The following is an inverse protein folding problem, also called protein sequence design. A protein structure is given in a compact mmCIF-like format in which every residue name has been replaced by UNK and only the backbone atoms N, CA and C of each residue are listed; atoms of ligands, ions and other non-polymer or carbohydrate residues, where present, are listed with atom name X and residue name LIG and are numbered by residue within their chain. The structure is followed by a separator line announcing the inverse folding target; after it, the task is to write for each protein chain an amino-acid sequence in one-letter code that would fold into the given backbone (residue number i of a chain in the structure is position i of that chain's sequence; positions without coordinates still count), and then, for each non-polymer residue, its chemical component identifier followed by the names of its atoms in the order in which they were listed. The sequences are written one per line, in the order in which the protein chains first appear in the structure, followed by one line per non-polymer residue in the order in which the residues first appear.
data_IF_722601294002
#
_entry.id   IF_722601294002
#
_cell.length_a   1.000
_cell.length_b   1.000
_cell.length_c   1.000
_cell.angle_alpha   90.00
_cell.angle_beta   90.00
_cell.angle_gamma   90.00
#
_symmetry.space_group_name_H-M   'P 1'
#
loop_
_entity.id
_entity.type
_entity.pdbx_description
1 polymer ?
#
# COMPACT_ATOMS: atom_id res chain seq x y z
N UNK A 1 -13.94 -8.96 35.03
CA UNK A 1 -14.83 -9.30 33.54
C UNK A 1 -13.99 -7.72 32.73
N UNK A 2 -13.08 -8.35 32.06
CA UNK A 2 -12.69 -7.32 31.43
C UNK A 2 -12.59 -7.72 29.55
N UNK A 3 -13.74 -6.86 29.20
CA UNK A 3 -14.54 -6.97 27.86
C UNK A 3 -13.01 -6.32 27.16
N UNK A 4 -12.25 -7.37 26.42
CA UNK A 4 -11.52 -6.93 25.33
C UNK A 4 -12.15 -6.49 24.24
N UNK A 5 -12.33 -5.38 23.58
CA UNK A 5 -13.03 -4.94 22.51
C UNK A 5 -12.40 -5.43 21.36
N UNK A 6 -12.97 -6.28 20.99
CA UNK A 6 -12.28 -6.80 19.36
C UNK A 6 -12.53 -5.55 18.53
N UNK A 7 -11.53 -5.11 17.97
CA UNK A 7 -11.29 -4.06 17.38
C UNK A 7 -11.90 -4.90 15.76
N UNK A 8 -12.80 -4.22 14.81
CA UNK A 8 -13.56 -4.69 13.69
C UNK A 8 -13.32 -4.06 12.52
N UNK A 9 -13.43 -5.22 11.87
CA UNK A 9 -12.19 -4.95 10.49
C UNK A 9 -12.56 -3.48 9.79
N UNK A 10 -14.05 -2.85 10.15
CA UNK A 10 -14.19 -1.84 9.11
C UNK A 10 -13.41 -0.06 9.85
N UNK A 11 -13.07 -0.36 11.16
CA UNK A 11 -11.96 0.93 11.36
C UNK A 11 -10.46 0.56 10.34
N UNK A 12 -9.91 -0.42 10.10
CA UNK A 12 -9.23 -0.47 9.03
C UNK A 12 -8.81 0.26 8.04
N UNK A 13 -9.75 0.06 7.37
CA UNK A 13 -10.14 1.03 6.03
C UNK A 13 -10.34 2.42 6.42
N UNK A 14 -10.27 2.89 7.02
CA UNK A 14 -9.71 4.47 8.00
C UNK A 14 -8.80 4.90 7.75
N UNK A 15 -7.83 3.82 8.23
CA UNK A 15 -6.12 4.63 8.86
C UNK A 15 -5.84 4.95 7.40
N UNK A 16 -5.19 6.03 7.65
CA UNK A 16 -3.79 6.11 6.87
C UNK A 16 -2.56 4.96 6.69
N UNK A 17 -1.66 5.12 5.58
CA UNK A 17 -0.86 4.29 5.25
C UNK A 17 0.41 3.90 6.60
N UNK A 18 0.51 4.85 6.99
CA UNK A 18 1.20 4.97 8.59
C UNK A 18 0.85 4.87 9.38
N UNK A 19 -0.27 4.93 9.66
CA UNK A 19 -1.05 4.26 10.84
C UNK A 19 -1.42 2.37 10.53
N UNK A 20 -1.80 2.21 9.34
CA UNK A 20 -1.98 1.22 9.14
C UNK A 20 -0.54 -0.09 9.20
N UNK A 21 0.64 0.42 8.53
CA UNK A 21 1.99 0.06 8.73
C UNK A 21 2.11 -0.17 10.18
N UNK A 22 2.12 0.80 10.96
CA UNK A 22 2.55 0.74 12.42
C UNK A 22 2.08 -0.05 13.23
N UNK A 23 0.50 -0.01 13.08
CA UNK A 23 -0.37 -1.31 13.67
C UNK A 23 -0.08 -2.86 13.09
N UNK A 24 0.28 -3.03 11.83
CA UNK A 24 0.57 -4.36 10.99
C UNK A 24 1.66 -4.96 12.02
N UNK A 25 2.91 -3.74 11.94
CA UNK A 25 4.55 -3.87 12.84
C UNK A 25 4.04 -4.59 14.33
N UNK A 26 3.02 -4.16 14.96
CA UNK A 26 2.78 -4.53 15.93
C UNK A 26 2.25 -5.89 16.08
N UNK A 27 1.28 -5.90 15.38
CA UNK A 27 0.68 -7.77 14.87
C UNK A 27 1.33 -8.57 14.53
N UNK A 28 2.42 -8.81 13.69
CA UNK A 28 3.47 -9.22 13.83
C UNK A 28 4.28 -9.16 15.12
N UNK A 29 4.67 -8.36 15.41
CA UNK A 29 5.65 -8.66 16.56
C UNK A 29 4.60 -9.37 17.34
N UNK A 30 3.45 -9.50 17.76
CA UNK A 30 2.76 -10.25 18.90
C UNK A 30 3.16 -11.44 18.34
N UNK A 31 2.35 -11.73 17.17
CA UNK A 31 2.36 -12.97 16.43
C UNK A 31 4.19 -13.93 16.70
N UNK A 32 5.34 -13.25 16.23
CA UNK A 32 5.92 -13.96 16.38
C UNK A 32 6.86 -14.14 17.93
N UNK A 33 6.04 -13.32 18.93
CA UNK A 33 6.78 -13.97 20.47
C UNK A 33 5.76 -15.02 20.58
N UNK A 34 4.67 -15.65 20.01
CA UNK A 34 4.18 -17.18 20.34
C UNK A 34 3.67 -17.41 21.42
N UNK A 35 3.66 -16.40 22.27
CA UNK A 35 2.93 -16.48 23.91
C UNK A 35 1.13 -16.57 23.90
N UNK A 36 0.78 -16.33 22.47
CA UNK A 36 -0.89 -15.73 22.44
C UNK A 36 -1.72 -17.24 22.55
N UNK A 37 -2.79 -17.47 22.71
CA UNK A 37 -3.87 -18.46 22.54
C UNK A 37 -3.65 -18.85 20.74
N UNK A 38 -4.59 -20.19 20.55
CA UNK A 38 -4.72 -20.26 18.93
C UNK A 38 -5.30 -19.27 18.24
N UNK A 39 -6.69 -18.92 19.72
CA UNK A 39 -7.92 -18.35 19.07
C UNK A 39 -7.34 -16.61 18.70
N UNK A 40 -6.84 -16.26 19.84
CA UNK A 40 -5.95 -14.87 19.66
C UNK A 40 -4.80 -14.60 18.28
N UNK A 41 -3.88 -15.66 18.27
CA UNK A 41 -3.30 -15.60 17.31
C UNK A 41 -3.86 -15.76 15.48
N UNK A 42 -5.23 -16.31 15.54
CA UNK A 42 -6.56 -15.96 14.34
C UNK A 42 -6.53 -14.90 14.27
N UNK A 43 -7.37 -14.25 15.79
CA UNK A 43 -7.68 -12.60 15.48
C UNK A 43 -6.41 -11.44 15.03
N UNK A 44 -5.36 -12.05 15.29
CA UNK A 44 -4.15 -11.22 14.85
C UNK A 44 -4.01 -11.43 13.52
N UNK A 45 -3.82 -12.54 13.38
CA UNK A 45 -3.91 -12.96 12.15
C UNK A 45 -4.63 -12.40 10.90
N UNK A 46 -6.05 -12.59 11.08
CA UNK A 46 -7.05 -12.28 10.34
C UNK A 46 -7.07 -10.45 10.28
N UNK A 47 -6.79 -9.57 11.25
CA UNK A 47 -6.23 -8.17 11.27
C UNK A 47 -4.85 -7.88 10.70
N UNK A 48 -4.03 -8.24 10.74
CA UNK A 48 -3.12 -8.43 9.79
C UNK A 48 -3.33 -8.52 8.07
N UNK A 49 -3.89 -9.45 7.87
CA UNK A 49 -4.38 -9.51 6.86
C UNK A 49 -4.89 -8.27 6.17
N UNK A 50 -5.85 -8.09 6.75
CA UNK A 50 -6.90 -6.65 6.47
C UNK A 50 -5.96 -5.09 6.57
N UNK A 51 -5.01 -5.25 7.38
CA UNK A 51 -3.48 -3.65 7.88
C UNK A 51 -2.89 -3.93 6.15
N UNK A 52 -2.40 -5.26 5.73
CA UNK A 52 -2.13 -5.40 4.85
C UNK A 52 -2.33 -5.33 3.31
N UNK A 53 -3.60 -5.65 3.41
CA UNK A 53 -4.59 -5.30 2.24
C UNK A 53 -5.03 -3.74 2.08
N UNK A 54 -4.83 -3.10 2.75
CA UNK A 54 -5.22 -1.31 3.43
C UNK A 54 -3.89 -0.69 3.13
N UNK A 55 -2.74 -1.32 3.01
CA UNK A 55 -1.41 -0.67 2.67
C UNK A 55 -1.31 -0.83 1.37
N UNK A 56 -1.24 -2.16 0.57
CA UNK A 56 -1.34 -2.28 -0.85
C UNK A 56 -2.39 -1.09 -1.34
N UNK A 57 -3.79 -1.11 -1.06
CA UNK A 57 -4.50 -0.25 -1.60
C UNK A 57 -3.93 1.38 -1.63
N UNK A 58 -3.06 1.59 -0.29
CA UNK A 58 -2.88 2.95 -0.65
C UNK A 58 -1.30 2.80 -1.17
N UNK A 59 -0.65 1.95 -1.91
CA UNK A 59 0.98 1.65 -2.48
C UNK A 59 -0.07 1.61 -4.21
N UNK A 60 -0.70 0.93 -4.45
CA UNK A 60 -1.61 0.94 -5.48
C UNK A 60 -2.43 2.29 -6.47
N UNK A 61 -2.55 2.69 -5.56
CA UNK A 61 -3.50 4.23 -5.64
C UNK A 61 -2.48 5.44 -5.47
N UNK A 62 -1.21 5.42 -4.67
CA UNK A 62 0.15 5.74 -4.96
C UNK A 62 0.63 5.66 -6.42
N UNK A 63 0.50 4.67 -7.04
CA UNK A 63 1.37 4.21 -7.95
C UNK A 63 0.81 4.83 -9.72
N UNK A 64 -0.78 4.57 -9.41
CA UNK A 64 -1.49 5.18 -10.35
C UNK A 64 -1.43 6.32 -10.50
N UNK A 65 -1.01 7.42 -9.51
CA UNK A 65 -1.23 8.90 -9.77
C UNK A 65 0.10 8.79 -10.13
N UNK A 66 1.07 8.56 -9.98
CA UNK A 66 2.09 8.93 -10.19
C UNK A 66 2.62 8.22 -11.84
N UNK A 67 1.89 7.21 -12.40
CA UNK A 67 1.84 6.93 -13.73
C UNK A 67 1.32 7.91 -14.73
N UNK A 68 0.07 8.20 -13.98
CA UNK A 68 -0.68 9.42 -14.85
C UNK A 68 -0.24 10.98 -14.70
N UNK A 69 0.65 11.03 -14.17
CA UNK A 69 1.44 12.56 -14.27
C UNK A 69 2.72 12.18 -14.95
N UNK A 70 3.31 11.36 -15.13
CA UNK A 70 4.17 10.84 -15.93
C UNK A 70 3.92 10.95 -17.29
N UNK A 71 2.37 10.29 -17.42
CA UNK A 71 1.94 10.61 -18.86
C UNK A 71 1.12 11.78 -18.89
N UNK A 72 0.79 12.63 -18.65
CA UNK A 72 0.92 13.59 -18.81
C UNK A 72 2.17 14.78 -18.68
N UNK A 73 2.74 14.57 -18.64
CA UNK A 73 4.12 14.96 -18.95
C UNK A 73 4.99 14.67 -20.22
N UNK A 74 4.25 13.35 -20.99
CA UNK A 74 5.28 13.11 -21.75
C UNK A 74 4.10 13.72 -23.34
N UNK A 75 3.56 14.35 -23.01
CA UNK A 75 2.47 15.13 -24.01
C UNK A 75 3.34 15.42 -25.25
N UNK A 76 2.76 16.02 -26.24
CA UNK A 76 3.35 15.36 -27.60
C UNK A 76 4.41 15.94 -28.51
N UNK A 77 5.36 16.47 -28.51
CA UNK A 77 6.49 17.23 -28.29
C UNK A 77 7.90 16.37 -28.68
N UNK A 78 7.41 15.04 -28.36
CA UNK A 78 8.84 13.94 -28.98
C UNK A 78 8.26 13.79 -30.11
N UNK A 79 7.92 14.57 -30.40
CA UNK A 79 7.81 14.29 -32.00
C UNK A 79 8.68 15.69 -32.97
N UNK A 80 9.88 15.10 -32.67
CA UNK A 80 10.35 17.30 -33.63
C UNK A 80 12.15 17.39 -33.20
N UNK A 81 12.74 15.99 -33.69
CA UNK A 81 14.29 16.65 -33.78
C UNK A 81 15.17 15.71 -34.26
N UNK A 82 15.11 15.24 -35.59
CA UNK A 82 15.85 14.64 -36.27
C UNK A 82 16.18 14.72 -38.24
N UNK A 83 16.08 16.51 -38.14
CA UNK A 83 17.14 17.19 -39.70
C UNK A 83 16.56 16.01 -41.12
N UNK A 84 15.61 15.91 -42.17
CA UNK A 84 15.59 16.15 -43.69
C UNK A 84 16.95 17.30 -43.99
N UNK A 85 18.21 17.59 -44.14
CA UNK A 85 18.29 18.10 -45.49
C UNK A 85 19.94 17.66 -45.66
N UNK A 86 20.17 17.77 -46.62
CA UNK A 86 21.40 16.56 -47.26
C UNK A 86 22.96 17.35 -47.69
N UNK A 87 23.92 16.51 -47.69
CA UNK A 87 24.75 16.69 -49.16
C UNK A 87 25.00 15.40 -49.13
N UNK A 88 25.32 15.23 -50.05
CA UNK A 88 26.46 15.02 -51.15
C UNK A 88 27.22 14.00 -50.98
N UNK A 89 27.08 12.81 -51.32
CA UNK A 89 28.39 11.55 -52.05
C UNK A 89 27.79 10.70 -52.61
#
# INVERSE_FOLDING_TARGET
MSTQQEPVPSDVQSLSYEAARDELVRVVTELEQGSATLERSLALWERGESLAARCEEWLVGARARLDAARASTAGPNADGAGDQDGADR
#
